data_IF_714336721164
#
_entry.id   IF_714336721164
#
_cell.length_a   1.000
_cell.length_b   1.000
_cell.length_c   1.000
_cell.angle_alpha   90.00
_cell.angle_beta   90.00
_cell.angle_gamma   90.00
#
_symmetry.space_group_name_H-M   'P 1'
#
loop_
_entity.id
_entity.type
_entity.pdbx_description
1 polymer ?
#
# COMPACT_ATOMS: atom_id res chain seq x y z
N UNK A 1 26.40 -31.06 -20.42
CA UNK A 1 27.06 -30.65 -19.13
C UNK A 1 26.77 -29.33 -18.96
N UNK A 2 27.63 -28.27 -19.28
CA UNK A 2 27.42 -26.87 -18.72
C UNK A 2 26.09 -25.75 -19.64
N UNK A 3 25.49 -26.73 -20.43
CA UNK A 3 23.99 -25.67 -20.56
C UNK A 3 23.05 -26.07 -19.49
N UNK A 4 23.24 -27.57 -18.69
CA UNK A 4 21.94 -28.18 -17.39
C UNK A 4 22.18 -26.90 -16.18
N UNK A 5 23.53 -26.56 -15.83
CA UNK A 5 23.69 -26.20 -14.87
C UNK A 5 23.30 -24.56 -14.88
N UNK A 6 23.28 -24.34 -15.86
CA UNK A 6 23.00 -22.77 -16.41
C UNK A 6 21.63 -22.13 -16.03
N UNK A 7 20.79 -22.89 -15.90
CA UNK A 7 19.33 -22.57 -15.49
C UNK A 7 19.40 -22.36 -13.90
N UNK A 8 19.48 -23.25 -13.08
CA UNK A 8 19.88 -23.83 -11.61
C UNK A 8 20.88 -22.38 -11.20
N UNK A 9 21.88 -21.58 -11.71
CA UNK A 9 23.16 -20.61 -11.05
C UNK A 9 22.18 -19.48 -11.79
N UNK A 10 21.46 -19.29 -12.79
CA UNK A 10 20.62 -18.41 -12.82
C UNK A 10 19.72 -18.26 -11.83
N UNK A 11 19.03 -18.85 -12.03
CA UNK A 11 17.75 -18.87 -10.72
C UNK A 11 17.78 -18.85 -9.21
N UNK A 12 19.46 -19.41 -9.06
CA UNK A 12 19.77 -18.73 -7.63
C UNK A 12 20.74 -17.57 -7.95
N UNK A 13 20.99 -17.19 -8.50
CA UNK A 13 21.63 -15.72 -8.85
C UNK A 13 20.39 -14.38 -8.97
N UNK A 14 19.55 -14.63 -9.31
CA UNK A 14 18.39 -13.80 -9.54
C UNK A 14 17.17 -13.71 -7.99
N UNK A 15 17.76 -15.02 -7.37
CA UNK A 15 17.00 -15.12 -6.10
C UNK A 15 17.73 -14.25 -4.76
N UNK A 16 19.11 -14.44 -4.99
CA UNK A 16 19.92 -13.65 -3.90
C UNK A 16 19.87 -11.77 -4.82
N UNK A 17 20.37 -11.97 -5.84
CA UNK A 17 19.80 -10.40 -6.26
C UNK A 17 18.66 -10.00 -6.18
N UNK A 18 17.51 -10.80 -6.14
CA UNK A 18 16.45 -9.83 -5.46
C UNK A 18 15.96 -9.68 -3.99
N UNK A 19 16.68 -10.74 -3.70
CA UNK A 19 16.66 -10.63 -2.08
C UNK A 19 17.55 -8.85 -1.41
N UNK A 20 18.50 -8.79 -1.96
CA UNK A 20 19.33 -7.83 -1.87
C UNK A 20 19.12 -6.54 -2.48
N UNK A 21 18.41 -6.78 -3.60
CA UNK A 21 17.69 -5.17 -4.43
C UNK A 21 16.09 -4.88 -3.25
N UNK A 22 15.43 -5.63 -2.89
CA UNK A 22 15.05 -5.72 -2.10
C UNK A 22 14.80 -5.07 -0.43
N UNK A 23 16.42 -5.46 -0.10
CA UNK A 23 16.83 -4.89 1.48
C UNK A 23 17.37 -4.01 1.18
N UNK A 24 17.86 -3.64 -0.06
CA UNK A 24 18.36 -2.21 -0.51
C UNK A 24 17.20 -1.03 -0.49
N UNK A 25 16.26 -1.40 -1.09
CA UNK A 25 15.40 -0.83 -1.10
C UNK A 25 14.47 -0.43 0.22
N UNK A 26 14.43 -1.34 1.16
CA UNK A 26 13.83 -1.13 2.81
C UNK A 26 14.56 -0.12 3.17
N UNK A 27 15.97 -0.38 3.17
CA UNK A 27 16.80 0.66 3.67
C UNK A 27 16.99 1.71 3.24
N UNK A 28 16.69 2.00 1.74
CA UNK A 28 16.90 3.22 1.43
C UNK A 28 15.79 3.84 1.35
N UNK A 29 14.79 3.55 1.88
CA UNK A 29 13.24 3.84 1.83
C UNK A 29 13.19 4.25 3.23
N UNK A 30 13.41 3.55 4.31
CA UNK A 30 13.98 4.02 5.58
C UNK A 30 14.31 4.55 6.13
N UNK A 31 15.76 5.20 5.25
CA UNK A 31 16.56 6.00 5.69
C UNK A 31 16.64 7.23 5.59
N UNK A 32 15.35 7.87 4.34
CA UNK A 32 15.03 8.58 3.77
C UNK A 32 13.28 8.95 4.73
N UNK A 33 13.56 8.54 5.54
CA UNK A 33 12.31 8.88 6.77
C UNK A 33 12.35 10.77 6.86
N UNK A 34 11.33 11.33 6.18
CA UNK A 34 10.85 12.89 6.78
C UNK A 34 11.31 12.82 7.75
N UNK A 35 11.75 13.81 8.55
CA UNK A 35 12.00 14.49 9.76
C UNK A 35 10.63 14.58 10.18
N UNK A 36 10.27 14.05 11.55
CA UNK A 36 9.09 14.30 12.14
C UNK A 36 8.90 16.01 12.74
N UNK A 37 7.79 16.62 12.49
CA UNK A 37 7.49 17.88 13.10
C UNK A 37 6.29 18.04 13.11
N UNK A 38 6.01 17.79 14.65
CA UNK A 38 4.86 17.45 15.35
C UNK A 38 3.70 16.38 15.01
N UNK A 39 2.30 17.03 15.09
CA UNK A 39 1.01 16.02 15.49
C UNK A 39 0.44 16.23 14.88
N UNK A 40 -0.97 15.33 14.69
CA UNK A 40 -2.24 15.96 14.31
C UNK A 40 -2.56 16.96 15.06
N UNK A 41 -2.74 17.88 13.81
CA UNK A 41 -3.51 19.93 13.80
C UNK A 41 -4.74 19.51 14.26
N UNK A 42 -5.69 18.49 13.53
CA UNK A 42 -7.07 18.79 13.55
C UNK A 42 -7.53 16.95 13.35
N UNK A 43 -9.20 17.17 13.63
CA UNK A 43 -9.91 15.89 13.40
C UNK A 43 -9.58 15.06 12.32
N UNK A 44 -9.44 15.66 11.52
CA UNK A 44 -9.74 14.76 9.93
C UNK A 44 -7.89 14.03 9.54
N UNK A 45 -6.71 14.85 10.21
CA UNK A 45 -5.58 14.55 9.84
C UNK A 45 -5.30 13.57 11.07
N UNK A 46 -6.41 13.44 12.31
CA UNK A 46 -6.14 11.97 13.23
C UNK A 46 -6.80 10.74 12.46
N UNK A 47 -8.00 11.47 11.83
CA UNK A 47 -8.79 10.60 11.40
C UNK A 47 -8.34 9.93 10.35
N UNK A 48 -7.37 10.45 9.74
CA UNK A 48 -6.54 9.89 8.23
C UNK A 48 -5.37 8.99 9.00
N UNK A 49 -4.19 9.55 10.02
CA UNK A 49 -3.98 8.67 10.66
C UNK A 49 -4.11 7.15 10.85
N UNK A 50 -5.72 7.11 11.82
CA UNK A 50 -5.87 6.31 12.11
C UNK A 50 -6.39 5.12 11.23
N UNK A 51 -6.94 5.55 9.94
CA UNK A 51 -7.55 4.45 9.13
C UNK A 51 -7.67 5.37 7.45
N UNK A 52 -6.78 6.30 7.25
CA UNK A 52 -6.31 6.76 6.05
C UNK A 52 -7.76 7.69 5.23
N UNK A 53 -7.48 7.91 4.51
CA UNK A 53 -8.67 8.49 3.44
C UNK A 53 -10.41 8.28 3.75
N UNK A 54 -10.32 6.78 3.62
CA UNK A 54 -11.65 6.13 4.05
C UNK A 54 -11.87 6.54 5.15
N UNK A 55 -10.96 6.45 6.19
CA UNK A 55 -11.53 6.92 7.43
C UNK A 55 -11.86 8.64 7.65
N UNK A 56 -11.30 9.37 6.62
CA UNK A 56 -11.68 10.64 6.74
C UNK A 56 -12.86 11.09 6.59
N UNK A 57 -13.35 10.49 4.87
CA UNK A 57 -14.77 10.33 4.01
C UNK A 57 -16.23 10.02 5.14
N UNK A 58 -15.36 8.54 5.67
CA UNK A 58 -16.39 8.15 7.48
C UNK A 58 -16.85 9.52 8.45
N UNK A 59 -15.47 10.29 8.78
CA UNK A 59 -15.69 11.35 9.65
C UNK A 59 -16.60 12.21 9.35
N UNK A 60 -16.35 12.57 8.01
CA UNK A 60 -17.09 13.85 7.44
C UNK A 60 -18.42 13.27 6.79
N UNK A 61 -18.94 12.44 6.66
CA UNK A 61 -20.11 12.04 6.60
C UNK A 61 -20.96 12.23 8.05
N UNK A 62 -20.34 11.12 9.07
CA UNK A 62 -20.80 10.72 10.33
C UNK A 62 -20.95 12.27 11.06
N UNK A 63 -19.40 13.58 10.77
CA UNK A 63 -19.91 15.22 11.78
C UNK A 63 -21.08 15.85 10.85
N UNK A 64 -21.25 15.65 9.54
CA UNK A 64 -22.18 16.26 8.67
C UNK A 64 -23.61 15.57 9.39
N UNK A 65 -24.01 14.45 9.15
CA UNK A 65 -24.93 13.41 9.89
C UNK A 65 -25.23 14.15 11.21
N UNK A 66 -24.26 14.24 12.28
CA UNK A 66 -24.60 14.86 13.64
C UNK A 66 -24.98 16.20 13.83
N UNK A 67 -24.53 17.00 12.87
CA UNK A 67 -24.63 18.51 12.88
C UNK A 67 -26.54 18.53 12.04
N UNK A 68 -27.14 17.63 11.10
CA UNK A 68 -28.44 17.56 10.38
C UNK A 68 -28.17 18.05 9.36
N UNK A 69 -27.21 18.41 8.95
CA UNK A 69 -26.33 18.77 7.11
C UNK A 69 -26.81 17.85 6.28
N UNK A 70 -26.98 16.11 6.64
CA UNK A 70 -26.99 15.61 5.82
C UNK A 70 -27.73 14.20 6.22
N UNK A 71 -28.85 13.94 5.38
CA UNK A 71 -29.22 12.34 6.22
C UNK A 71 -28.82 11.51 4.67
N UNK A 72 -28.73 9.96 5.70
CA UNK A 72 -28.92 8.65 4.66
C UNK A 72 -29.88 8.10 4.99
N UNK A 73 -30.72 7.78 3.50
CA UNK A 73 -31.85 6.83 3.34
C UNK A 73 -31.43 5.59 3.86
N UNK A 74 -33.15 4.54 3.69
CA UNK A 74 -32.69 3.01 3.73
C UNK A 74 -31.87 2.15 2.74
N UNK A 75 -31.87 3.37 1.46
CA UNK A 75 -31.45 2.35 0.27
C UNK A 75 -29.85 2.87 0.46
N UNK A 76 -29.10 3.68 1.17
CA UNK A 76 -27.57 3.90 1.32
C UNK A 76 -27.20 5.14 0.79
N UNK A 77 -28.01 5.83 0.64
CA UNK A 77 -28.29 7.62 -0.47
C UNK A 77 -27.97 8.06 0.29
N UNK A 78 -26.85 9.50 0.32
CA UNK A 78 -27.06 10.68 1.24
C UNK A 78 -27.50 11.76 0.77
N UNK A 79 -28.16 12.42 1.36
CA UNK A 79 -29.07 13.53 0.96
C UNK A 79 -28.57 14.43 1.56
N UNK A 80 -28.32 15.88 1.01
CA UNK A 80 -27.98 17.17 1.82
C UNK A 80 -29.57 17.97 2.15
N UNK A 81 -29.66 17.87 3.64
CA UNK A 81 -30.26 18.83 4.31
C UNK A 81 -30.01 20.28 4.14
N UNK A 82 -29.13 20.69 4.91
CA UNK A 82 -28.47 22.34 4.87
C UNK A 82 -27.13 22.08 3.92
N UNK A 83 -27.18 22.57 3.01
CA UNK A 83 -25.71 22.61 1.77
C UNK A 83 -24.99 23.80 2.78
N UNK A 84 -24.25 23.84 4.12
CA UNK A 84 -23.51 24.19 4.75
C UNK A 84 -22.16 23.64 5.17
N UNK A 85 -20.83 24.25 4.00
CA UNK A 85 -19.36 23.70 4.45
C UNK A 85 -18.80 24.32 6.01
N UNK A 86 -17.79 23.78 6.39
CA UNK A 86 -17.52 24.15 7.74
C UNK A 86 -15.83 23.38 7.09
N UNK A 87 -15.78 22.73 6.65
CA UNK A 87 -14.08 22.52 5.86
C UNK A 87 -13.89 22.11 4.57
N UNK A 88 -13.04 22.33 3.82
CA UNK A 88 -12.66 22.26 2.63
C UNK A 88 -13.16 20.99 1.88
N UNK A 89 -12.95 19.62 2.75
CA UNK A 89 -13.62 18.59 2.54
C UNK A 89 -14.77 18.52 2.39
N UNK A 90 -15.99 19.22 3.19
CA UNK A 90 -17.21 19.49 3.36
C UNK A 90 -17.73 20.06 1.94
N UNK A 91 -16.78 20.96 1.72
CA UNK A 91 -17.52 21.84 0.53
C UNK A 91 -17.23 20.74 -0.77
N UNK A 92 -15.60 20.10 -0.81
CA UNK A 92 -16.02 19.32 -1.75
C UNK A 92 -17.04 18.08 -1.87
N UNK A 93 -17.58 17.65 -0.26
CA UNK A 93 -18.49 16.67 -0.17
C UNK A 93 -19.92 17.15 -1.28
N UNK A 94 -20.30 18.26 -0.61
CA UNK A 94 -21.33 19.42 -1.61
C UNK A 94 -21.16 19.31 -2.71
N UNK A 95 -20.02 19.51 -3.56
CA UNK A 95 -19.80 19.85 -4.91
C UNK A 95 -19.96 18.20 -5.22
N UNK A 96 -19.70 17.17 -4.76
CA UNK A 96 -19.26 15.55 -5.40
C UNK A 96 -21.63 15.46 -5.14
N UNK A 97 -21.77 15.75 -5.06
CA UNK A 97 -23.52 15.48 -4.49
C UNK A 97 -23.97 16.30 -5.40
N UNK A 98 -23.73 17.22 -6.21
CA UNK A 98 -24.44 18.37 -7.23
C UNK A 98 -25.60 18.71 -7.32
N UNK A 99 -26.00 19.30 -8.05
CA UNK A 99 -28.04 19.73 -8.21
C UNK A 99 -28.80 19.08 -8.12
N UNK A 100 -28.23 17.74 -8.18
CA UNK A 100 -28.98 16.43 -7.15
C UNK A 100 -29.44 16.69 -5.73
N UNK A 101 -28.35 17.21 -4.83
CA UNK A 101 -28.20 17.55 -3.52
C UNK A 101 -28.22 15.63 -2.92
N UNK A 102 -27.80 14.79 -3.58
CA UNK A 102 -28.27 13.22 -3.33
C UNK A 102 -27.16 12.65 -4.10
N UNK A 103 -26.59 11.85 -3.59
CA UNK A 103 -25.21 10.18 -4.33
C UNK A 103 -25.46 9.09 -3.45
N UNK A 104 -25.68 8.12 -4.04
CA UNK A 104 -25.11 6.84 -3.34
C UNK A 104 -24.14 7.15 -2.46
N UNK A 105 -24.03 6.18 -1.11
CA UNK A 105 -23.01 6.67 -0.41
C UNK A 105 -21.60 5.96 -0.33
N UNK A 106 -21.57 4.44 -1.32
CA UNK A 106 -20.69 3.90 -1.66
C UNK A 106 -19.30 4.73 -2.78
N UNK A 107 -19.98 5.39 -3.46
CA UNK A 107 -19.76 6.31 -4.62
C UNK A 107 -19.09 7.65 -4.13
N UNK A 108 -19.97 8.18 -3.18
CA UNK A 108 -19.64 9.55 -2.94
C UNK A 108 -18.70 9.24 -1.55
N UNK A 109 -18.09 8.42 -1.25
CA UNK A 109 -17.02 7.46 -0.07
C UNK A 109 -16.07 7.42 -1.43
N UNK A 110 -16.01 7.07 -2.18
CA UNK A 110 -15.14 6.66 -3.43
C UNK A 110 -14.19 7.72 -3.65
N UNK A 111 -15.13 8.97 -4.17
CA UNK A 111 -15.29 10.04 -4.79
C UNK A 111 -14.48 11.00 -3.89
N UNK A 112 -14.74 11.05 -2.66
CA UNK A 112 -14.53 11.68 -1.78
C UNK A 112 -12.61 11.19 -1.45
N UNK A 113 -12.59 10.02 -1.10
CA UNK A 113 -11.17 9.47 -1.01
C UNK A 113 -10.59 9.90 -2.08
N UNK A 114 -10.60 10.37 -3.29
CA UNK A 114 -9.18 10.83 -3.70
C UNK A 114 -9.65 12.52 -4.24
N UNK A 115 -10.43 13.26 -3.53
CA UNK A 115 -10.69 14.47 -3.59
C UNK A 115 -9.38 15.60 -3.03
N UNK A 116 -9.31 16.48 -3.51
CA UNK A 116 -8.03 17.30 -3.28
C UNK A 116 -7.82 17.76 -2.37
N UNK A 117 -8.46 17.86 -1.31
CA UNK A 117 -8.63 18.24 0.24
C UNK A 117 -8.13 17.27 1.05
N UNK A 118 -8.74 15.85 0.46
CA UNK A 118 -8.19 14.65 1.28
C UNK A 118 -6.87 14.66 1.37
N UNK A 119 -6.20 14.68 -0.20
CA UNK A 119 -5.04 14.18 -0.89
C UNK A 119 -4.00 15.07 -0.32
N UNK A 120 -4.15 16.72 0.07
CA UNK A 120 -3.53 17.82 0.22
C UNK A 120 -3.10 17.60 2.08
N UNK A 121 -4.20 17.31 2.87
CA UNK A 121 -4.00 16.43 4.63
C UNK A 121 -2.94 15.50 4.46
N UNK A 122 -3.45 14.37 3.08
CA UNK A 122 -2.27 13.25 3.60
C UNK A 122 -1.17 13.66 3.02
N UNK A 123 -0.68 15.01 2.10
CA UNK A 123 0.64 15.46 2.09
C UNK A 123 0.95 16.36 2.90
N UNK A 124 0.25 17.06 3.40
CA UNK A 124 0.60 17.54 5.19
C UNK A 124 1.17 16.65 6.09
N UNK A 125 0.08 15.53 6.29
CA UNK A 125 1.14 14.67 7.05
C UNK A 125 2.11 14.02 6.94
N UNK A 126 2.08 13.39 5.79
CA UNK A 126 3.29 13.16 4.88
C UNK A 126 4.47 14.43 4.98
N UNK A 127 4.56 15.66 4.75
CA UNK A 127 5.40 16.19 5.12
C UNK A 127 5.75 16.69 6.49
N UNK A 128 5.47 16.21 7.51
CA UNK A 128 5.66 16.09 8.80
C UNK A 128 6.25 14.82 9.33
N UNK A 129 6.48 13.97 8.27
CA UNK A 129 6.77 12.44 8.48
C UNK A 129 5.85 11.46 9.41
N UNK A 130 4.64 12.18 9.51
CA UNK A 130 3.90 11.00 10.13
C UNK A 130 3.07 9.93 8.99
N UNK A 131 3.28 10.28 7.66
CA UNK A 131 2.80 8.95 6.94
C UNK A 131 3.95 8.95 5.52
N UNK A 132 4.17 8.20 5.34
CA UNK A 132 5.00 7.29 3.95
C UNK A 132 4.48 7.85 3.04
N UNK A 133 4.69 8.59 2.06
CA UNK A 133 4.52 9.07 0.54
C UNK A 133 4.11 7.82 -0.14
N UNK A 134 3.44 7.70 -1.26
CA UNK A 134 3.20 6.55 -2.06
C UNK A 134 4.50 6.06 -2.67
N UNK A 135 4.93 7.56 -3.36
CA UNK A 135 6.11 7.40 -4.19
C UNK A 135 7.64 6.46 -3.52
N UNK A 136 7.78 7.35 -2.60
CA UNK A 136 8.87 6.65 -1.92
C UNK A 136 8.48 5.57 -1.86
N UNK A 137 7.66 4.67 -1.16
CA UNK A 137 7.16 3.25 -0.99
C UNK A 137 7.14 2.32 -2.84
N UNK A 138 6.82 2.94 -3.34
CA UNK A 138 6.41 2.21 -5.14
C UNK A 138 7.83 1.64 -5.48
N UNK A 139 9.18 1.93 -5.25
CA UNK A 139 10.34 1.10 -5.69
C UNK A 139 10.72 -0.50 -4.49
N UNK A 140 9.54 -0.06 -4.01
CA UNK A 140 9.88 -0.76 -2.62
C UNK A 140 8.77 -2.24 -3.04
N UNK A 141 8.14 -1.32 -3.26
CA UNK A 141 7.19 -2.80 -4.08
C UNK A 141 7.12 -3.74 -5.02
N UNK A 142 7.76 -2.72 -5.55
CA UNK A 142 8.20 -3.29 -7.17
C UNK A 142 9.38 -4.01 -6.96
N UNK A 143 10.38 -3.75 -5.44
CA UNK A 143 11.46 -4.76 -5.44
C UNK A 143 10.30 -6.08 -4.97
N UNK A 144 9.99 -6.17 -4.06
CA UNK A 144 8.91 -7.37 -3.42
C UNK A 144 8.10 -8.12 -4.44
N UNK A 145 7.77 -7.34 -5.52
CA UNK A 145 6.69 -8.07 -6.83
C UNK A 145 8.39 -8.70 -7.36
N UNK A 146 9.18 -8.39 -7.62
CA UNK A 146 10.60 -8.84 -8.19
C UNK A 146 11.28 -9.91 -7.43
N UNK A 147 10.92 -9.98 -6.14
CA UNK A 147 11.31 -11.02 -5.46
C UNK A 147 10.38 -12.43 -5.25
N UNK A 148 8.93 -12.39 -5.44
CA UNK A 148 7.69 -12.78 -6.12
C UNK A 148 8.13 -13.82 -7.61
N UNK A 149 8.55 -12.92 -8.26
CA UNK A 149 8.67 -13.36 -9.33
C UNK A 149 10.05 -14.13 -9.81
N UNK A 150 10.67 -13.89 -8.94
CA UNK A 150 12.25 -14.77 -8.89
C UNK A 150 11.87 -15.82 -8.04
N UNK A 151 11.23 -15.92 -6.83
CA UNK A 151 11.05 -16.86 -6.46
C UNK A 151 9.96 -18.19 -7.29
N UNK A 152 9.18 -17.74 -7.99
CA UNK A 152 8.03 -18.40 -8.97
C UNK A 152 9.14 -19.03 -10.21
N UNK A 153 10.05 -17.71 -10.78
CA UNK A 153 11.16 -18.42 -11.98
C UNK A 153 11.70 -19.52 -11.01
N UNK A 154 12.32 -19.61 -10.18
CA UNK A 154 12.88 -20.60 -9.23
C UNK A 154 12.74 -21.69 -9.37
N UNK A 155 10.95 -21.64 -8.96
CA UNK A 155 10.01 -22.79 -8.76
C UNK A 155 9.70 -23.55 -9.74
N UNK A 156 9.67 -22.73 -10.78
CA UNK A 156 9.17 -23.56 -12.23
C UNK A 156 10.41 -23.95 -12.97
N UNK A 157 12.09 -23.75 -12.39
CA UNK A 157 13.22 -23.74 -13.06
C UNK A 157 13.00 -25.19 -12.65
N UNK A 158 13.23 -25.28 -11.38
CA UNK A 158 13.42 -26.59 -10.36
C UNK A 158 12.52 -27.89 -11.14
N UNK A 159 11.27 -27.69 -11.41
CA UNK A 159 10.14 -28.34 -11.62
C UNK A 159 10.39 -28.62 -13.20
N UNK A 160 10.30 -28.17 -13.82
CA UNK A 160 10.74 -27.76 -15.84
C UNK A 160 11.03 -29.63 -15.85
N UNK A 161 12.66 -29.98 -15.42
CA UNK A 161 13.07 -31.39 -15.67
C UNK A 161 12.23 -32.49 -15.40
N UNK A 162 11.74 -32.36 -14.31
CA UNK A 162 10.51 -33.68 -13.85
C UNK A 162 9.37 -33.67 -15.41
N UNK A 163 8.95 -32.26 -15.87
CA UNK A 163 8.13 -32.51 -16.80
C UNK A 163 8.19 -32.90 -18.45
N UNK A 164 9.25 -32.31 -18.56
CA UNK A 164 10.31 -32.59 -20.07
C UNK A 164 11.26 -33.71 -20.37
N UNK A 165 11.47 -34.48 -19.00
CA UNK A 165 11.39 -35.97 -19.23
C UNK A 165 12.87 -36.24 -19.00
N UNK A 166 14.05 -34.76 -18.83
CA UNK A 166 15.66 -35.15 -19.13
C UNK A 166 15.79 -35.85 -17.30
N UNK A 167 15.69 -37.19 -17.21
CA UNK A 167 16.63 -38.21 -16.30
C UNK A 167 17.65 -37.72 -15.79
N UNK A 168 18.25 -36.68 -15.92
CA UNK A 168 19.24 -36.22 -15.20
C UNK A 168 19.98 -36.22 -14.02
N UNK A 169 20.71 -36.92 -13.52
CA UNK A 169 20.97 -36.81 -11.80
C UNK A 169 21.06 -35.41 -11.43
N UNK A 170 19.91 -34.67 -10.49
CA UNK A 170 20.15 -33.05 -10.06
C UNK A 170 21.18 -32.62 -9.46
N UNK A 171 21.42 -31.64 -10.16
CA UNK A 171 22.73 -31.01 -9.90
C UNK A 171 23.05 -30.21 -7.90
N UNK A 172 24.05 -30.06 -7.68
CA UNK A 172 23.97 -29.13 -6.41
C UNK A 172 22.83 -28.19 -6.38
N UNK A 173 22.95 -27.86 -7.67
CA UNK A 173 22.86 -26.14 -7.46
C UNK A 173 21.06 -26.57 -7.29
N UNK A 174 20.65 -27.60 -8.34
CA UNK A 174 18.85 -27.81 -8.04
C UNK A 174 18.96 -28.18 -6.74
N UNK A 175 19.80 -28.83 -5.92
CA UNK A 175 19.29 -29.42 -4.40
C UNK A 175 19.15 -28.38 -3.75
N UNK A 176 19.92 -27.30 -3.72
CA UNK A 176 19.97 -25.69 -2.88
C UNK A 176 18.46 -24.70 -3.76
N UNK A 177 17.82 -25.11 -4.39
CA UNK A 177 17.20 -24.69 -5.34
C UNK A 177 15.84 -23.85 -3.85
N UNK A 178 15.35 -25.34 -3.85
CA UNK A 178 14.03 -24.95 -2.79
C UNK A 178 14.44 -24.52 -1.55
N UNK A 179 15.13 -24.61 -0.57
CA UNK A 179 15.72 -24.08 0.84
C UNK A 179 15.94 -22.58 0.21
N UNK A 180 16.81 -22.21 -0.64
CA UNK A 180 16.64 -21.06 -0.63
C UNK A 180 15.48 -20.32 -1.44
N UNK A 181 14.61 -20.52 -2.36
CA UNK A 181 13.78 -19.83 -2.88
C UNK A 181 12.73 -20.44 -1.57
N UNK A 182 12.66 -20.70 -0.63
CA UNK A 182 12.03 -20.54 0.90
C UNK A 182 12.19 -19.70 1.30
N UNK A 183 13.66 -19.58 1.70
CA UNK A 183 14.60 -18.75 2.35
C UNK A 183 14.24 -17.03 2.17
N UNK A 184 14.33 -17.02 0.71
CA UNK A 184 13.95 -15.97 -0.09
C UNK A 184 12.70 -15.48 -0.20
N UNK A 185 11.13 -15.73 0.12
CA UNK A 185 10.25 -15.64 -0.18
C UNK A 185 9.84 -15.25 1.66
N UNK A 186 10.47 -15.77 2.33
CA UNK A 186 10.62 -15.82 4.12
C UNK A 186 10.78 -14.27 4.29
N UNK A 187 12.18 -13.77 3.92
CA UNK A 187 12.61 -12.56 3.64
C UNK A 187 11.99 -11.46 3.28
N UNK A 188 11.10 -11.85 1.80
CA UNK A 188 10.67 -11.25 1.10
C UNK A 188 9.39 -11.09 1.67
N UNK A 189 8.56 -11.52 2.52
CA UNK A 189 7.83 -11.53 3.67
C UNK A 189 8.18 -10.38 4.75
N UNK A 190 9.15 -11.27 5.02
CA UNK A 190 9.81 -10.19 6.30
C UNK A 190 9.90 -8.83 6.10
N UNK A 191 10.29 -8.51 4.65
CA UNK A 191 10.81 -7.39 4.33
C UNK A 191 9.91 -6.48 3.81
N UNK A 192 8.22 -7.01 3.38
CA UNK A 192 7.55 -6.59 3.09
C UNK A 192 6.67 -5.44 3.11
N UNK A 193 6.72 -4.26 2.75
CA UNK A 193 6.62 -2.87 3.41
C UNK A 193 4.82 -3.00 3.82
N UNK A 194 4.82 -2.74 4.97
CA UNK A 194 3.76 -2.73 5.73
C UNK A 194 1.82 -2.43 5.14
N UNK A 195 0.75 -2.69 5.40
CA UNK A 195 0.21 -2.42 4.86
C UNK A 195 -0.76 -1.15 5.19
N UNK A 196 0.08 -0.74 6.01
CA UNK A 196 -0.22 0.84 6.60
C UNK A 196 1.18 1.69 6.27
N UNK A 197 0.46 3.52 5.91
CA UNK A 197 1.65 4.03 5.64
C UNK A 197 1.95 4.93 6.56
N UNK A 198 1.60 4.33 7.86
CA UNK A 198 2.23 5.10 9.43
C UNK A 198 3.63 4.77 9.16
N UNK A 199 4.49 6.23 9.85
CA UNK A 199 5.49 5.70 10.33
C UNK A 199 5.68 5.44 11.82
N UNK A 200 6.62 5.47 12.18
CA UNK A 200 7.00 5.19 13.86
C UNK A 200 6.39 6.38 14.13
N UNK A 201 6.56 7.33 13.92
CA UNK A 201 6.45 8.77 14.60
C UNK A 201 4.61 9.07 14.39
N UNK A 202 3.70 8.36 13.32
CA UNK A 202 2.70 8.07 13.06
C UNK A 202 1.62 7.34 13.95
N UNK A 203 2.56 6.36 14.13
CA UNK A 203 1.97 5.77 15.29
C UNK A 203 1.96 5.76 16.80
N UNK A 204 3.03 6.52 17.12
CA UNK A 204 2.96 7.19 18.03
C UNK A 204 2.20 8.69 18.75
N UNK A 205 1.62 9.48 17.58
CA UNK A 205 0.97 10.14 17.34
C UNK A 205 -1.11 10.12 17.69
N UNK A 206 -1.37 8.41 17.54
CA UNK A 206 -2.59 8.17 17.57
C UNK A 206 -2.19 7.57 19.46
#
# INVERSE_FOLDING_TARGET
MLAQEALPVLALLLLVGSVIFLAVCAVATTSNAPPVTGGPGDLLEAAFLAGGPGRVADTVVCTMREDGRVAIDGADRLHVVRPVSHAPVEGELLALCGPEWSRPLGELRAALMRSASVQTAGDALAARGLLWRPEQRATWRIAGRVNVAAFFFAVLSFLAPLFLGDGGAPSGAAFALPPVAMLSLAAGRALAPSRSRLTRAGRRAL
#
